data_IF_352762276163
#
_entry.id   IF_352762276163
#
_cell.length_a   1.000
_cell.length_b   1.000
_cell.length_c   1.000
_cell.angle_alpha   90.00
_cell.angle_beta   90.00
_cell.angle_gamma   90.00
#
_symmetry.space_group_name_H-M   'P 1'
#
loop_
_entity.id
_entity.type
_entity.pdbx_description
1 polymer ?
#
# COMPACT_ATOMS: atom_id res chain seq x y z
N UNK A 1 -45.13 -18.55 23.10
CA UNK A 1 -45.01 -16.97 23.14
C UNK A 1 -43.74 -16.61 24.29
N UNK A 2 -43.10 -18.02 25.04
CA UNK A 2 -41.90 -17.82 25.94
C UNK A 2 -40.83 -17.81 25.29
N UNK A 3 -40.73 -18.51 24.40
CA UNK A 3 -38.94 -18.58 23.26
C UNK A 3 -39.33 -17.14 22.73
N UNK A 4 -39.71 -16.38 22.20
CA UNK A 4 -39.98 -15.01 21.76
C UNK A 4 -39.36 -14.00 22.35
N UNK A 5 -39.87 -14.00 23.96
CA UNK A 5 -39.37 -13.00 25.31
C UNK A 5 -38.36 -12.93 25.29
N UNK A 6 -37.51 -14.42 25.59
CA UNK A 6 -36.43 -14.57 25.78
C UNK A 6 -35.25 -14.05 25.03
N UNK A 7 -35.73 -14.81 23.67
CA UNK A 7 -35.15 -14.37 21.94
C UNK A 7 -34.70 -12.83 22.29
N UNK A 8 -36.05 -11.83 22.52
CA UNK A 8 -35.94 -10.41 22.30
C UNK A 8 -35.01 -9.87 23.36
N UNK A 9 -35.37 -10.22 24.88
CA UNK A 9 -34.14 -10.19 25.94
C UNK A 9 -32.89 -10.64 25.17
N UNK A 10 -32.78 -11.27 24.38
CA UNK A 10 -31.00 -11.38 23.79
C UNK A 10 -30.61 -10.61 22.89
N UNK A 11 -31.49 -9.87 22.10
CA UNK A 11 -31.55 -9.47 20.97
C UNK A 11 -31.23 -7.71 21.70
N UNK A 12 -31.35 -7.26 22.37
CA UNK A 12 -31.75 -5.69 23.02
C UNK A 12 -29.87 -5.71 23.69
N UNK A 13 -29.12 -7.06 24.14
CA UNK A 13 -28.13 -6.86 24.78
C UNK A 13 -26.99 -6.90 23.91
N UNK A 14 -27.02 -6.89 22.73
CA UNK A 14 -25.74 -6.81 21.91
C UNK A 14 -26.04 -5.74 20.71
N UNK A 15 -25.43 -4.52 21.54
CA UNK A 15 -25.08 -3.41 20.79
C UNK A 15 -24.76 -3.49 19.80
N UNK A 16 -23.79 -4.46 19.05
CA UNK A 16 -22.92 -4.26 17.58
C UNK A 16 -23.43 -4.75 17.01
N UNK A 17 -24.97 -5.37 16.87
CA UNK A 17 -25.66 -5.91 15.74
C UNK A 17 -26.66 -4.78 15.09
N UNK A 18 -26.80 -3.65 15.84
CA UNK A 18 -27.51 -2.49 15.34
C UNK A 18 -26.42 -2.05 14.69
N UNK A 19 -25.29 -1.55 14.66
CA UNK A 19 -24.15 -0.70 13.53
C UNK A 19 -24.68 -1.66 12.21
N UNK A 20 -24.57 -3.10 12.73
CA UNK A 20 -24.52 -4.00 10.85
C UNK A 20 -26.14 -3.52 10.30
N UNK A 21 -27.27 -3.60 10.86
CA UNK A 21 -28.47 -3.18 9.99
C UNK A 21 -28.70 -1.67 9.75
N UNK A 22 -28.07 -0.55 10.48
CA UNK A 22 -28.31 0.83 10.15
C UNK A 22 -27.61 1.04 8.47
N UNK A 23 -26.46 0.34 7.96
CA UNK A 23 -25.90 1.22 7.28
C UNK A 23 -26.39 0.81 5.60
N UNK A 24 -27.23 -0.17 5.27
CA UNK A 24 -27.40 -0.65 3.94
C UNK A 24 -28.86 -1.45 3.89
N UNK A 25 -29.69 -1.93 4.84
CA UNK A 25 -30.79 -2.95 4.56
C UNK A 25 -31.96 -2.72 5.46
N UNK A 26 -32.89 -1.61 4.99
CA UNK A 26 -33.61 -1.25 4.71
C UNK A 26 -34.55 -1.98 3.59
N UNK A 27 -34.52 -2.84 2.85
CA UNK A 27 -35.49 -3.76 2.31
C UNK A 27 -35.82 -5.03 2.37
N UNK A 28 -34.31 -5.85 3.11
CA UNK A 28 -34.48 -7.25 3.90
C UNK A 28 -35.50 -6.92 5.37
N UNK A 29 -35.73 -5.98 6.11
CA UNK A 29 -36.81 -5.77 7.41
C UNK A 29 -37.58 -5.86 6.89
N UNK A 30 -38.09 -5.11 5.64
CA UNK A 30 -39.33 -5.20 4.81
C UNK A 30 -39.95 -6.28 4.66
N UNK A 31 -39.30 -7.20 3.64
CA UNK A 31 -39.06 -8.77 3.16
C UNK A 31 -39.57 -9.55 4.30
N UNK A 32 -38.48 -9.59 5.28
CA UNK A 32 -38.80 -10.35 6.69
C UNK A 32 -39.97 -9.99 7.27
N UNK A 33 -41.00 -9.13 7.30
CA UNK A 33 -42.05 -8.79 7.84
C UNK A 33 -42.91 -9.43 7.76
N UNK A 34 -42.82 -8.94 5.35
CA UNK A 34 -44.12 -9.66 4.71
C UNK A 34 -43.39 -11.03 4.58
N UNK A 35 -42.73 -11.52 4.93
CA UNK A 35 -42.53 -13.08 5.01
C UNK A 35 -43.14 -13.56 5.70
N UNK A 36 -43.08 -13.34 7.08
CA UNK A 36 -43.65 -13.55 8.29
C UNK A 36 -45.25 -13.46 8.66
N UNK A 37 -45.91 -12.71 7.43
CA UNK A 37 -47.51 -13.16 7.35
C UNK A 37 -47.99 -14.55 6.90
N UNK A 38 -47.02 -15.16 6.15
CA UNK A 38 -47.66 -16.67 5.74
C UNK A 38 -47.61 -17.70 7.20
N UNK A 39 -48.69 -18.57 6.69
CA UNK A 39 -48.97 -19.59 7.54
C UNK A 39 -47.89 -20.45 7.66
N UNK A 40 -46.56 -20.25 7.35
CA UNK A 40 -45.74 -21.12 7.99
C UNK A 40 -44.24 -20.79 8.01
N UNK A 41 -44.33 -19.89 9.38
CA UNK A 41 -43.27 -19.45 10.06
C UNK A 41 -41.88 -19.90 10.31
N UNK A 42 -42.13 -21.31 10.32
CA UNK A 42 -40.97 -21.84 10.44
C UNK A 42 -39.77 -22.23 9.29
N UNK A 43 -40.14 -22.39 7.96
CA UNK A 43 -39.59 -22.59 7.15
C UNK A 43 -38.97 -21.35 6.39
N UNK A 44 -39.75 -20.47 6.30
CA UNK A 44 -38.85 -18.84 5.74
C UNK A 44 -38.11 -18.36 7.07
N UNK A 45 -37.90 -18.79 8.32
CA UNK A 45 -37.24 -17.91 9.09
C UNK A 45 -35.55 -18.78 8.57
N UNK A 46 -35.57 -19.81 8.52
CA UNK A 46 -35.01 -20.64 7.93
C UNK A 46 -33.89 -20.68 7.25
N UNK A 47 -34.70 -20.34 5.74
CA UNK A 47 -34.66 -19.56 4.83
C UNK A 47 -33.84 -18.59 4.70
N UNK A 48 -34.27 -17.48 5.34
CA UNK A 48 -33.85 -15.69 6.05
C UNK A 48 -32.48 -16.26 6.48
N UNK A 49 -32.60 -16.75 7.80
CA UNK A 49 -31.44 -17.42 8.37
C UNK A 49 -30.25 -18.01 7.13
N UNK A 50 -30.75 -18.48 6.54
CA UNK A 50 -29.28 -19.29 5.16
C UNK A 50 -28.90 -18.23 4.36
N UNK A 51 -30.14 -17.35 3.66
CA UNK A 51 -29.56 -15.73 2.95
C UNK A 51 -28.34 -15.21 3.82
N UNK A 52 -28.88 -15.20 5.38
CA UNK A 52 -28.05 -14.41 5.92
C UNK A 52 -26.78 -14.31 6.41
N UNK A 53 -26.44 -15.92 6.28
CA UNK A 53 -25.52 -16.64 6.57
C UNK A 53 -24.95 -16.64 5.29
N UNK A 54 -25.28 -17.06 3.99
CA UNK A 54 -24.65 -17.10 2.89
C UNK A 54 -24.25 -15.33 2.28
N UNK A 55 -25.05 -14.40 2.86
CA UNK A 55 -24.37 -12.83 2.44
C UNK A 55 -23.62 -12.82 3.92
N UNK A 56 -23.37 -13.15 4.66
CA UNK A 56 -22.43 -13.05 5.88
C UNK A 56 -20.98 -13.62 5.19
N UNK A 57 -21.06 -14.95 4.39
CA UNK A 57 -19.94 -15.86 3.90
C UNK A 57 -19.32 -15.03 2.33
N UNK A 58 -20.68 -14.59 2.15
CA UNK A 58 -20.06 -14.33 0.62
C UNK A 58 -19.51 -12.63 1.02
N UNK A 59 -19.82 -11.96 1.63
CA UNK A 59 -19.48 -10.53 2.38
C UNK A 59 -18.47 -10.79 3.23
N UNK A 60 -17.49 -11.75 2.94
CA UNK A 60 -15.79 -12.10 3.50
C UNK A 60 -15.06 -11.46 2.51
N UNK A 61 -15.82 -9.91 2.75
CA UNK A 61 -14.25 -8.75 2.54
C UNK A 61 -14.41 -8.73 1.34
N UNK A 62 -15.08 -7.97 0.31
CA UNK A 62 -14.24 -6.94 -0.63
C UNK A 62 -12.86 -7.08 -0.02
N UNK A 63 -11.76 -7.81 -0.50
CA UNK A 63 -10.43 -7.71 0.67
C UNK A 63 -9.83 -6.53 -0.71
N UNK A 64 -10.35 -4.98 -0.45
CA UNK A 64 -9.59 -4.13 -0.68
C UNK A 64 -7.93 -3.87 -0.48
N UNK A 65 -7.46 -3.96 -1.39
CA UNK A 65 -5.91 -4.33 -1.61
C UNK A 65 -5.19 -2.39 -1.59
N UNK A 66 -5.59 -1.82 -0.20
CA UNK A 66 -5.23 -0.32 -0.38
C UNK A 66 -3.86 0.00 -1.04
N UNK A 67 -3.54 0.76 -1.41
CA UNK A 67 -2.15 1.10 -2.11
C UNK A 67 -1.37 1.94 -0.53
N UNK A 68 -0.37 1.42 -0.16
CA UNK A 68 0.33 1.93 0.80
C UNK A 68 1.38 3.44 0.15
N UNK A 69 1.21 4.23 1.27
CA UNK A 69 2.28 5.29 0.98
C UNK A 69 3.29 5.20 2.07
N UNK A 70 4.66 5.01 2.12
CA UNK A 70 5.27 4.94 3.03
C UNK A 70 6.46 5.50 2.77
N UNK A 71 6.42 6.86 4.13
CA UNK A 71 8.12 7.60 4.23
C UNK A 71 9.29 6.92 4.36
N UNK A 72 10.32 6.60 3.78
CA UNK A 72 11.47 6.13 4.68
C UNK A 72 12.48 7.25 5.40
N UNK A 73 12.15 8.69 4.52
CA UNK A 73 12.94 9.77 4.79
C UNK A 73 12.44 11.17 3.95
N UNK A 74 12.60 12.14 4.30
CA UNK A 74 12.44 13.57 3.85
C UNK A 74 11.13 14.10 4.62
N UNK A 75 10.10 13.16 4.98
CA UNK A 75 8.99 13.69 5.98
C UNK A 75 9.55 14.25 7.22
N UNK A 76 9.04 15.86 7.90
CA UNK A 76 9.20 16.13 9.14
C UNK A 76 11.03 16.75 8.92
N UNK A 77 11.75 16.40 7.83
CA UNK A 77 13.27 16.52 7.79
C UNK A 77 13.50 17.34 6.62
N UNK A 78 14.90 17.80 6.05
CA UNK A 78 15.80 18.16 4.89
C UNK A 78 16.65 17.09 4.81
N UNK A 79 16.51 16.39 3.27
CA UNK A 79 17.23 15.04 3.11
C UNK A 79 16.49 13.75 3.18
N UNK A 80 17.52 12.94 2.83
CA UNK A 80 17.40 11.50 2.66
C UNK A 80 15.84 11.34 2.04
N UNK A 81 15.26 12.04 0.98
CA UNK A 81 14.34 11.61 0.23
C UNK A 81 14.20 10.32 -0.20
N UNK A 82 13.40 9.46 0.51
CA UNK A 82 12.70 8.50 0.16
C UNK A 82 11.00 7.93 0.11
N UNK A 83 10.49 7.90 -0.54
CA UNK A 83 9.14 7.42 -0.61
C UNK A 83 8.81 6.12 -1.41
N UNK A 84 7.87 5.64 -0.19
CA UNK A 84 7.72 4.14 -1.33
C UNK A 84 5.65 4.43 -1.61
N UNK A 85 5.62 3.99 -2.80
CA UNK A 85 4.36 3.05 -3.12
C UNK A 85 3.84 1.92 -3.26
N UNK A 86 3.61 1.38 -2.20
CA UNK A 86 2.86 -0.12 -2.91
C UNK A 86 1.74 -0.16 -2.85
N UNK A 87 1.41 -1.35 -3.61
CA UNK A 87 0.60 -1.69 -4.10
C UNK A 87 0.35 -3.41 -4.45
N UNK A 88 -0.24 -3.98 -3.56
CA UNK A 88 -0.05 -5.41 -3.87
C UNK A 88 1.28 -5.75 -3.09
N UNK A 89 1.60 -6.44 -3.99
CA UNK A 89 3.23 -7.29 -3.65
C UNK A 89 4.25 -5.72 -4.41
N UNK A 90 3.57 -5.08 -5.50
CA UNK A 90 4.68 -4.27 -6.08
C UNK A 90 4.98 -3.18 -5.29
N UNK A 91 6.28 -2.46 -5.32
CA UNK A 91 7.04 -1.65 -5.00
C UNK A 91 7.58 -0.23 -5.72
N UNK A 92 7.09 1.15 -6.06
CA UNK A 92 7.95 1.95 -6.48
C UNK A 92 8.23 2.65 -5.72
N UNK A 93 9.83 3.32 -5.63
CA UNK A 93 10.44 3.82 -5.00
C UNK A 93 11.13 5.22 -5.72
N UNK A 94 10.64 6.16 -4.93
CA UNK A 94 10.48 7.65 -5.63
C UNK A 94 11.60 7.88 -4.31
N UNK A 95 12.62 8.59 -5.17
CA UNK A 95 14.31 9.04 -4.74
C UNK A 95 15.08 8.09 -3.64
N UNK A 96 15.72 8.47 -3.35
CA UNK A 96 16.93 8.03 -2.75
C UNK A 96 17.99 8.22 -2.52
N UNK A 97 17.68 9.80 -1.20
CA UNK A 97 18.82 10.87 -0.71
C UNK A 97 19.62 10.16 0.40
N UNK A 98 20.44 11.33 0.04
CA UNK A 98 21.42 11.26 1.63
C UNK A 98 20.67 12.47 2.34
N UNK A 99 21.25 12.74 3.64
CA UNK A 99 20.96 13.38 4.51
C UNK A 99 22.63 13.75 5.14
N UNK A 100 22.80 15.30 5.25
CA UNK A 100 24.26 15.56 5.49
C UNK A 100 24.02 15.62 6.97
N UNK A 101 25.08 15.19 7.46
CA UNK A 101 25.78 14.77 8.87
C UNK A 101 25.68 16.08 9.50
N UNK A 102 24.87 16.50 10.67
CA UNK A 102 25.30 17.84 11.13
C UNK A 102 26.93 17.87 12.35
N UNK A 103 27.43 18.90 12.19
CA UNK A 103 28.86 19.27 13.25
C UNK A 103 28.86 18.44 14.42
N UNK A 104 27.67 17.92 14.90
CA UNK A 104 28.05 17.72 16.51
C UNK A 104 28.17 15.85 16.10
N UNK A 105 27.58 15.12 14.60
CA UNK A 105 28.13 13.90 14.35
C UNK A 105 29.62 13.87 13.95
N UNK A 106 30.37 13.90 14.52
CA UNK A 106 31.96 13.59 14.29
C UNK A 106 32.22 12.42 13.52
N UNK A 107 32.60 11.99 12.37
CA UNK A 107 32.75 10.93 11.62
C UNK A 107 31.52 10.08 10.43
N UNK A 108 30.98 10.66 10.78
CA UNK A 108 29.81 10.45 9.75
C UNK A 108 29.79 11.26 8.96
N UNK A 109 29.76 10.90 7.89
CA UNK A 109 29.64 11.11 6.30
C UNK A 109 28.15 11.88 5.79
N UNK A 110 27.36 11.04 6.24
CA UNK A 110 25.81 11.55 5.74
C UNK A 110 25.02 10.20 6.11
N UNK A 111 23.64 10.35 6.39
CA UNK A 111 22.30 9.58 6.89
C UNK A 111 21.62 8.61 5.80
N UNK A 112 21.23 7.77 5.69
CA UNK A 112 20.34 7.01 4.89
C UNK A 112 19.31 6.70 5.55
N UNK A 113 18.81 6.24 4.92
CA UNK A 113 16.82 5.35 4.97
C UNK A 113 17.29 4.22 5.38
N UNK A 114 16.10 3.77 6.34
CA UNK A 114 16.38 1.97 6.83
C UNK A 114 15.54 1.28 5.54
N UNK A 115 16.45 0.25 5.02
CA UNK A 115 15.77 -0.18 3.78
C UNK A 115 15.31 -1.43 4.34
N UNK A 116 15.72 -1.65 5.73
CA UNK A 116 15.09 -3.26 6.14
C UNK A 116 13.24 -3.77 5.11
N UNK A 117 12.51 -2.54 5.16
CA UNK A 117 11.14 -2.58 4.94
C UNK A 117 11.22 -2.86 3.32
N UNK A 118 11.90 -3.66 2.88
CA UNK A 118 12.20 -3.43 1.41
C UNK A 118 13.06 -4.90 0.96
N UNK A 119 13.37 -5.25 2.13
CA UNK A 119 14.21 -6.67 2.02
C UNK A 119 13.11 -7.82 2.54
N UNK A 120 11.77 -7.32 2.61
CA UNK A 120 10.95 -8.40 3.40
C UNK A 120 10.31 -9.51 2.42
N UNK A 121 10.16 -10.84 2.48
CA UNK A 121 9.29 -11.81 1.48
C UNK A 121 8.86 -10.71 1.03
N UNK A 122 8.60 -11.86 -0.62
CA UNK A 122 7.03 -11.66 -0.89
C UNK A 122 7.16 -9.97 -1.69
N UNK A 123 8.05 -8.78 -1.72
CA UNK A 123 7.64 -7.89 -2.73
C UNK A 123 8.45 -7.72 -3.64
N UNK A 124 8.10 -7.32 -4.59
CA UNK A 124 8.91 -7.21 -5.69
C UNK A 124 9.26 -5.16 -6.22
N UNK A 125 10.24 -4.95 -6.00
CA UNK A 125 10.66 -3.51 -6.73
C UNK A 125 10.76 -3.65 -8.16
N UNK A 126 9.92 -2.58 -8.55
CA UNK A 126 9.50 -2.31 -10.18
C UNK A 126 10.12 -1.33 -10.92
N UNK A 127 10.44 -0.61 -9.65
CA UNK A 127 11.87 0.34 -9.92
C UNK A 127 11.75 1.80 -9.22
N UNK A 128 13.07 2.12 -9.12
CA UNK A 128 13.56 3.58 -8.27
C UNK A 128 13.18 5.01 -9.45
N UNK A 129 12.06 5.77 -9.37
CA UNK A 129 12.18 6.88 -9.96
C UNK A 129 12.75 8.05 -9.21
N UNK A 130 13.57 8.37 -10.29
CA UNK A 130 14.26 9.75 -9.68
C UNK A 130 13.79 10.85 -10.02
N UNK A 131 13.77 12.03 -9.15
CA UNK A 131 12.78 13.44 -9.58
C UNK A 131 13.65 14.11 -10.25
N UNK A 132 14.90 14.67 -9.88
CA UNK A 132 16.06 15.28 -9.86
C UNK A 132 17.24 14.80 -9.37
N UNK A 133 18.34 15.61 -9.84
CA UNK A 133 19.92 15.53 -9.73
C UNK A 133 20.44 15.73 -8.60
N UNK A 134 19.94 15.83 -7.48
CA UNK A 134 20.31 16.51 -5.87
C UNK A 134 20.63 15.27 -5.26
N UNK A 135 21.47 15.52 -4.40
CA UNK A 135 22.67 14.52 -3.11
C UNK A 135 21.26 14.10 -2.09
N UNK A 136 20.40 15.07 -1.63
CA UNK A 136 19.30 14.53 -1.17
C UNK A 136 18.27 14.20 -1.80
N UNK A 137 18.24 13.63 -2.88
CA UNK A 137 17.18 12.44 -3.73
C UNK A 137 18.10 11.66 -4.61
N UNK A 138 19.31 11.51 -4.86
CA UNK A 138 20.27 10.48 -5.22
C UNK A 138 21.70 10.01 -4.47
N UNK A 139 21.76 10.52 -3.31
CA UNK A 139 23.10 10.40 -2.78
C UNK A 139 23.16 9.40 -2.20
N UNK A 140 21.80 8.48 -1.40
CA UNK A 140 21.23 7.01 -1.19
C UNK A 140 21.38 5.82 -2.03
N UNK A 141 21.12 6.18 -3.60
CA UNK A 141 21.12 5.41 -4.22
C UNK A 141 22.12 4.04 -4.33
N UNK A 142 23.21 4.34 -4.47
CA UNK A 142 24.20 3.49 -4.34
C UNK A 142 24.22 2.37 -2.98
N UNK A 143 23.68 2.99 -2.04
CA UNK A 143 23.13 2.06 -0.81
C UNK A 143 22.04 1.35 -0.92
N UNK A 144 20.98 1.99 -1.25
CA UNK A 144 19.85 1.29 -1.73
C UNK A 144 19.92 0.30 -2.83
N UNK A 145 21.07 0.23 -3.79
CA UNK A 145 20.87 -1.13 -4.50
C UNK A 145 22.37 -2.23 -4.03
N UNK A 146 22.82 -1.49 -3.25
CA UNK A 146 23.52 -2.63 -2.13
C UNK A 146 22.41 -3.84 -1.33
N UNK A 147 21.55 -2.76 -0.77
CA UNK A 147 20.78 -3.97 -0.06
C UNK A 147 19.80 -4.13 -1.09
N UNK A 148 19.25 -4.35 -1.67
CA UNK A 148 18.06 -4.72 -2.41
C UNK A 148 18.13 -5.09 -3.74
N UNK A 149 17.15 -6.01 -4.14
CA UNK A 149 16.86 -6.52 -5.56
C UNK A 149 16.78 -5.46 -6.86
N UNK A 150 16.64 -3.89 -6.60
CA UNK A 150 17.12 -2.95 -7.44
C UNK A 150 17.56 -3.26 -8.45
N UNK A 151 16.89 -3.30 -9.33
CA UNK A 151 17.45 -3.55 -11.10
C UNK A 151 17.17 -2.55 -12.26
N UNK A 152 16.55 -1.64 -11.50
CA UNK A 152 15.97 -0.64 -12.68
C UNK A 152 15.61 0.86 -11.98
N UNK A 153 16.40 2.21 -12.82
CA UNK A 153 16.33 3.09 -12.29
C UNK A 153 16.06 4.35 -13.45
N UNK A 154 14.67 5.14 -13.54
CA UNK A 154 13.71 5.91 -14.19
C UNK A 154 14.25 7.43 -14.11
N UNK A 155 14.92 7.67 -14.75
CA UNK A 155 15.67 9.11 -14.34
C UNK A 155 16.38 9.75 -15.36
N UNK A 156 15.91 11.54 -14.80
CA UNK A 156 16.12 12.33 -16.17
C UNK A 156 17.84 12.23 -16.57
N UNK A 157 18.41 12.66 -17.65
CA UNK A 157 19.57 12.11 -18.09
C UNK A 157 20.69 12.60 -17.03
N UNK A 158 20.59 14.04 -16.76
CA UNK A 158 21.45 14.32 -15.71
C UNK A 158 21.78 13.39 -14.66
N UNK A 159 20.18 13.23 -14.07
CA UNK A 159 20.62 12.45 -12.83
C UNK A 159 21.27 10.96 -13.28
N UNK A 160 21.18 10.26 -14.19
CA UNK A 160 21.93 9.22 -14.95
C UNK A 160 23.49 9.41 -14.98
N UNK A 161 23.52 10.74 -15.39
CA UNK A 161 25.16 11.09 -15.60
C UNK A 161 25.90 10.98 -13.89
N UNK A 162 25.16 11.79 -13.27
CA UNK A 162 25.66 11.77 -11.83
C UNK A 162 25.76 10.48 -10.98
N UNK A 163 24.31 9.35 -10.97
CA UNK A 163 24.21 7.85 -11.01
C UNK A 163 25.37 7.09 -11.31
N UNK A 164 25.47 7.25 -12.61
CA UNK A 164 26.98 6.46 -13.43
C UNK A 164 28.10 6.73 -12.63
N UNK A 165 28.78 8.18 -12.40
CA UNK A 165 30.05 8.48 -11.76
C UNK A 165 29.89 8.22 -10.45
N UNK A 166 29.00 8.10 -9.32
CA UNK A 166 28.59 7.29 -8.18
C UNK A 166 28.66 5.92 -8.30
N UNK A 167 28.35 5.13 -9.04
CA UNK A 167 28.27 3.84 -8.92
C UNK A 167 29.79 3.22 -9.41
N UNK A 168 30.26 4.16 -10.25
CA UNK A 168 31.74 3.92 -10.56
C UNK A 168 32.76 3.96 -9.44
N UNK A 169 32.67 5.46 -8.44
CA UNK A 169 32.96 5.59 -7.34
C UNK A 169 33.42 4.83 -6.32
N UNK A 170 31.37 3.99 -6.80
CA UNK A 170 31.63 2.94 -4.86
C UNK A 170 31.62 1.62 -5.62
N UNK A 171 32.00 1.37 -6.83
CA UNK A 171 32.47 -0.21 -7.48
C UNK A 171 31.25 -0.63 -7.44
N UNK A 172 29.84 -0.26 -7.81
CA UNK A 172 28.87 -0.94 -7.90
C UNK A 172 28.95 -2.21 -9.20
N UNK A 173 29.03 -3.43 -8.30
CA UNK A 173 28.78 -4.34 -9.72
C UNK A 173 27.51 -4.97 -9.93
N UNK A 174 26.73 -4.34 -9.03
CA UNK A 174 25.06 -5.00 -9.51
C UNK A 174 25.03 -4.00 -10.75
N UNK A 175 24.42 -5.51 -11.86
CA UNK A 175 23.16 -4.42 -12.86
C UNK A 175 22.33 -4.13 -12.87
N UNK A 176 22.32 -2.71 -13.24
CA UNK A 176 21.06 -2.10 -13.24
C UNK A 176 21.07 -1.07 -14.64
N UNK A 177 19.60 -1.21 -14.92
CA UNK A 177 19.29 -0.53 -16.34
C UNK A 177 18.90 0.57 -16.03
N UNK A 178 19.56 1.37 -16.44
CA UNK A 178 18.98 2.77 -16.48
C UNK A 178 18.17 3.33 -17.80
N UNK A 179 17.51 3.83 -17.28
CA UNK A 179 15.93 4.18 -17.79
C UNK A 179 15.98 5.96 -18.24
N UNK A 180 16.14 6.74 -19.28
CA UNK A 180 16.30 7.68 -19.69
C UNK A 180 14.52 8.57 -19.51
N UNK A 181 14.14 9.17 -18.70
CA UNK A 181 12.64 9.79 -18.70
C UNK A 181 13.05 10.96 -19.84
N UNK A 182 11.09 11.07 -20.38
CA UNK A 182 10.94 12.48 -21.03
C UNK A 182 9.94 12.65 -20.66
N UNK A 183 9.38 14.25 -20.91
CA UNK A 183 8.39 14.77 -20.94
C UNK A 183 7.30 13.93 -21.48
N UNK A 184 5.99 13.61 -20.81
CA UNK A 184 4.66 12.68 -21.57
C UNK A 184 5.56 11.06 -21.06
N UNK A 185 6.23 10.99 -20.84
CA UNK A 185 6.60 8.81 -20.54
C UNK A 185 5.70 8.56 -19.62
N UNK A 186 4.95 7.58 -20.60
CA UNK A 186 4.02 6.68 -19.41
C UNK A 186 4.57 5.17 -18.99
N UNK A 187 5.12 4.76 -18.36
CA UNK A 187 5.26 3.51 -17.99
C UNK A 187 4.58 2.55 -17.31
N UNK A 188 4.14 1.55 -17.72
CA UNK A 188 3.30 0.25 -17.50
C UNK A 188 3.98 -0.55 -16.78
N UNK A 189 3.18 -1.04 -15.15
CA UNK A 189 3.78 -2.31 -14.50
C UNK A 189 2.59 -2.99 -14.97
N UNK A 190 2.60 -4.35 -13.98
CA UNK A 190 2.05 -5.16 -13.45
C UNK A 190 0.45 -4.57 -12.72
N UNK A 191 -0.67 -5.30 -12.48
CA UNK A 191 -1.93 -4.88 -11.74
C UNK A 191 -2.36 -3.33 -11.66
N UNK A 192 -2.13 -2.84 -13.42
CA UNK A 192 -2.50 -2.11 -13.58
C UNK A 192 -1.87 -0.37 -13.33
N UNK A 193 -1.07 -0.77 -12.73
CA UNK A 193 -0.22 0.68 -12.18
C UNK A 193 0.90 1.20 -13.22
N UNK A 194 0.33 2.55 -13.31
CA UNK A 194 1.40 3.17 -14.10
C UNK A 194 1.68 4.33 -13.36
N UNK A 195 3.01 4.48 -14.21
CA UNK A 195 4.11 6.05 -13.93
C UNK A 195 3.59 6.73 -15.21
N UNK A 196 3.64 7.86 -14.89
CA UNK A 196 3.74 9.30 -15.39
C UNK A 196 4.75 10.35 -15.31
N UNK A 197 5.39 11.00 -16.23
CA UNK A 197 5.84 12.03 -15.94
C UNK A 197 5.70 13.12 -16.89
N UNK A 198 5.62 14.14 -16.14
CA UNK A 198 4.97 15.76 -16.76
C UNK A 198 5.52 16.66 -16.81
#
# INVERSE_FOLDING_TARGET
MQFFVIFLKLFIKFNWFYSIILQENFYYIILFLHLNNLKNKNYIFIIFCFILIAYSLIGKQILMNPTRIVALGGVEEIGKSTLLVEHLDHIFIIDAGIKFADTYNTGVKGIIPNYSYLKQKGKKIEGLFITHGHEDHIGGVVYLVKETNLNKIFAPRIAIQYLKLKFDEHKITKKVEFIEIHKSDVHKFANNCKVDFW
#
